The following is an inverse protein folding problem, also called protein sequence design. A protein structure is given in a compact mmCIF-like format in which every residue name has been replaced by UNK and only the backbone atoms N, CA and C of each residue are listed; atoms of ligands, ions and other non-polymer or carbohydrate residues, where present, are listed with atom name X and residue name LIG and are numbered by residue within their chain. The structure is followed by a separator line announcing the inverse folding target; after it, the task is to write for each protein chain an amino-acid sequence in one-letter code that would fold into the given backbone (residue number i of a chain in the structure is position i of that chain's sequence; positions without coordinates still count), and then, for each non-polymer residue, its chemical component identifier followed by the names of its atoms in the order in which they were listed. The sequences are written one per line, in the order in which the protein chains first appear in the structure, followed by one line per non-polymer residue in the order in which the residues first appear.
data_IF_484338476167
#
_entry.id   IF_484338476167
#
_cell.length_a   1.000
_cell.length_b   1.000
_cell.length_c   1.000
_cell.angle_alpha   90.00
_cell.angle_beta   90.00
_cell.angle_gamma   90.00
#
_symmetry.space_group_name_H-M   'P 1'
#
loop_
_entity.id
_entity.type
_entity.pdbx_description
1 polymer ?
#
# COMPACT_ATOMS: atom_id res chain seq x y z
N UNK A 1 21.35 -26.34 19.35
CA UNK A 1 21.55 -25.14 19.79
C UNK A 1 19.84 -24.78 20.05
N UNK A 2 19.55 -24.02 20.90
CA UNK A 2 18.55 -23.57 21.98
C UNK A 2 17.97 -22.63 20.52
N UNK A 3 16.92 -23.33 20.10
CA UNK A 3 16.42 -22.46 19.02
C UNK A 3 15.36 -21.60 19.75
N UNK A 4 15.95 -20.05 20.45
CA UNK A 4 15.62 -19.10 20.88
C UNK A 4 14.61 -18.49 19.29
N UNK A 5 13.07 -18.09 19.88
CA UNK A 5 12.68 -17.90 18.77
C UNK A 5 12.72 -15.91 18.36
N UNK A 6 12.37 -15.51 17.13
CA UNK A 6 12.46 -14.58 16.47
C UNK A 6 11.80 -13.32 17.80
N UNK A 7 12.19 -12.34 18.07
CA UNK A 7 12.01 -11.00 18.79
C UNK A 7 10.64 -10.74 18.42
N UNK A 8 10.51 -10.90 16.21
CA UNK A 8 9.80 -10.79 15.48
C UNK A 8 8.30 -11.89 15.39
N UNK A 9 8.78 -12.98 16.27
CA UNK A 9 7.56 -13.89 16.18
C UNK A 9 6.63 -13.21 16.62
N UNK A 10 4.97 -13.38 15.94
CA UNK A 10 3.99 -13.42 15.92
C UNK A 10 3.50 -11.65 15.79
N UNK A 11 4.48 -10.65 15.78
CA UNK A 11 4.72 -9.34 15.70
C UNK A 11 3.27 -8.42 15.16
N UNK A 12 2.50 -8.05 15.47
CA UNK A 12 1.01 -7.82 15.08
C UNK A 12 0.17 -8.42 14.51
N UNK A 13 0.32 -9.72 14.69
CA UNK A 13 -0.63 -10.80 14.69
C UNK A 13 -1.78 -11.15 15.09
N UNK A 14 -1.76 -10.36 16.54
CA UNK A 14 -2.84 -10.49 17.78
C UNK A 14 -3.20 -9.00 17.98
N UNK A 15 -3.65 -8.37 18.65
CA UNK A 15 -3.10 -7.16 19.56
C UNK A 15 -3.12 -7.69 20.95
N UNK A 16 -2.17 -6.84 21.51
CA UNK A 16 -1.60 -7.02 23.20
C UNK A 16 -1.54 -6.03 23.83
N UNK A 17 -2.52 -5.32 23.40
CA UNK A 17 -2.82 -3.72 24.29
C UNK A 17 -3.00 -4.41 25.80
N UNK A 18 -2.91 -3.84 26.82
CA UNK A 18 -2.99 -4.11 27.95
C UNK A 18 -4.14 -3.48 28.72
N UNK A 19 -4.72 -2.65 28.30
CA UNK A 19 -5.09 -1.13 28.36
C UNK A 19 -6.18 -0.98 27.52
N UNK A 20 -6.68 0.54 27.51
CA UNK A 20 -7.84 0.62 26.92
C UNK A 20 -7.37 1.51 25.78
N UNK A 21 -6.12 1.34 25.04
CA UNK A 21 -5.90 1.96 23.87
C UNK A 21 -7.16 1.18 22.76
N UNK A 22 -6.56 2.42 21.43
CA UNK A 22 -7.14 2.20 20.12
C UNK A 22 -6.60 0.96 19.67
N UNK A 23 -7.48 -0.12 18.55
CA UNK A 23 -6.96 -0.89 17.97
C UNK A 23 -6.96 -0.83 16.89
N UNK A 24 -6.33 -1.03 15.80
CA UNK A 24 -5.76 -0.58 14.40
C UNK A 24 -6.12 -2.10 13.86
N UNK A 25 -6.86 -2.28 12.44
CA UNK A 25 -6.93 -3.45 11.72
C UNK A 25 -6.60 -3.15 10.67
N UNK A 26 -5.65 -3.67 10.08
CA UNK A 26 -5.57 -3.61 8.80
C UNK A 26 -5.37 -5.18 7.84
N UNK A 27 -6.65 -4.74 7.01
CA UNK A 27 -6.78 -5.99 6.10
C UNK A 27 -6.18 -5.66 4.92
N UNK A 28 -4.71 -6.53 4.67
CA UNK A 28 -3.74 -6.56 3.62
C UNK A 28 -4.29 -7.55 2.99
N UNK A 29 -5.74 -7.38 1.76
CA UNK A 29 -5.98 -7.87 0.93
C UNK A 29 -5.39 -8.43 -0.69
N UNK A 30 -5.10 -9.46 -1.01
CA UNK A 30 -4.73 -9.80 -1.31
C UNK A 30 -5.25 -11.03 -2.41
N UNK A 31 -5.91 -11.03 -3.38
CA UNK A 31 -6.81 -11.70 -4.18
C UNK A 31 -6.67 -12.85 -4.42
N UNK A 32 -4.91 -12.72 -5.31
CA UNK A 32 -4.66 -13.70 -6.14
C UNK A 32 -3.06 -13.17 -5.81
N UNK A 33 -2.23 -12.30 -6.54
CA UNK A 33 -1.00 -12.27 -5.97
C UNK A 33 -1.10 -10.56 -6.03
N UNK A 34 0.31 -9.86 -5.55
CA UNK A 34 0.76 -8.74 -5.34
C UNK A 34 2.40 -8.54 -5.56
N UNK A 35 2.53 -7.13 -5.80
CA UNK A 35 3.61 -7.07 -5.74
C UNK A 35 4.44 -6.75 -4.83
N UNK A 36 5.58 -7.00 -4.38
CA UNK A 36 6.10 -6.85 -2.91
C UNK A 36 6.17 -5.60 -2.22
N UNK A 37 7.38 -4.57 -3.06
CA UNK A 37 7.10 -3.36 -2.37
C UNK A 37 5.49 -2.53 -2.39
N UNK A 38 4.65 -3.25 -3.02
CA UNK A 38 3.19 -2.70 -3.15
C UNK A 38 2.76 -3.15 -1.85
N UNK A 39 3.28 -4.56 -0.82
CA UNK A 39 2.64 -4.91 -0.37
C UNK A 39 3.06 -4.70 1.43
N UNK A 40 4.82 -3.68 0.87
CA UNK A 40 5.50 -3.47 1.81
C UNK A 40 5.48 -2.22 3.24
N UNK A 41 4.42 -1.68 2.35
CA UNK A 41 4.00 -0.85 3.12
C UNK A 41 3.39 -0.57 4.37
N UNK A 42 2.27 -2.00 4.59
CA UNK A 42 1.78 -2.16 5.28
C UNK A 42 2.61 -2.14 6.63
N UNK A 43 4.11 -2.24 6.71
CA UNK A 43 4.81 -2.61 7.86
C UNK A 43 5.21 -1.07 8.28
N UNK A 44 5.20 0.31 7.64
CA UNK A 44 4.49 1.33 8.31
C UNK A 44 3.93 1.55 9.42
N UNK A 45 2.71 0.85 9.55
CA UNK A 45 1.47 0.34 10.16
C UNK A 45 2.32 -0.24 11.24
N UNK A 46 2.94 -1.27 11.19
CA UNK A 46 3.53 -2.64 12.03
C UNK A 46 4.13 -1.39 12.57
N UNK A 47 5.29 -0.83 12.51
CA UNK A 47 5.93 0.09 12.88
C UNK A 47 5.78 0.83 13.65
N UNK A 48 4.67 1.40 13.48
CA UNK A 48 4.05 2.62 14.54
C UNK A 48 3.40 1.75 15.67
N UNK A 49 3.26 0.39 15.84
CA UNK A 49 2.58 -0.46 16.85
C UNK A 49 2.96 -0.64 18.07
N UNK A 50 1.90 -0.47 19.05
CA UNK A 50 2.60 -0.84 20.80
C UNK A 50 3.29 -2.14 20.64
N UNK A 51 2.92 -3.24 20.28
CA UNK A 51 3.55 -4.79 19.68
C UNK A 51 4.88 -4.56 19.52
N UNK A 52 4.80 -3.73 18.11
CA UNK A 52 6.84 -3.36 17.41
C UNK A 52 7.58 -2.57 18.42
N UNK A 53 7.01 -1.33 18.90
CA UNK A 53 7.96 -0.12 19.53
C UNK A 53 7.57 -0.84 20.98
N UNK A 54 7.15 -1.61 21.72
CA UNK A 54 7.68 -2.51 22.76
C UNK A 54 9.10 -3.48 23.25
N UNK A 55 9.13 -4.06 21.35
CA UNK A 55 9.85 -5.02 21.45
C UNK A 55 11.65 -4.00 21.79
N UNK A 56 11.50 -2.68 21.49
CA UNK A 56 12.24 -1.86 20.96
C UNK A 56 12.57 -0.76 22.60
N UNK A 57 11.88 -1.17 23.60
CA UNK A 57 11.46 -0.72 24.86
C UNK A 57 12.92 -0.21 25.16
N UNK A 58 14.07 -0.62 25.39
CA UNK A 58 15.84 -0.04 25.56
C UNK A 58 16.18 1.19 24.84
N UNK A 59 15.58 1.27 23.77
CA UNK A 59 16.26 2.19 22.38
C UNK A 59 15.43 2.97 21.95
N UNK A 60 14.07 2.94 22.51
CA UNK A 60 12.58 4.21 22.46
C UNK A 60 12.41 4.46 23.92
N UNK A 61 11.49 5.95 23.90
CA UNK A 61 11.27 6.42 25.19
C UNK A 61 10.09 5.69 25.53
N UNK A 62 9.75 5.51 26.84
CA UNK A 62 8.31 4.73 27.17
C UNK A 62 7.11 5.61 27.03
N UNK A 63 7.32 7.03 26.44
CA UNK A 63 6.35 8.01 26.22
C UNK A 63 5.95 7.48 24.81
N UNK A 64 6.85 7.01 24.11
CA UNK A 64 7.01 6.50 22.35
C UNK A 64 5.91 5.31 22.34
N UNK A 65 6.00 4.71 23.39
CA UNK A 65 5.53 3.22 23.45
C UNK A 65 4.22 3.33 23.80
N UNK A 66 3.73 4.10 24.57
CA UNK A 66 2.66 4.48 25.82
C UNK A 66 1.66 5.28 24.34
N UNK A 67 2.14 5.75 23.76
CA UNK A 67 1.47 6.91 22.58
C UNK A 67 0.88 5.93 21.51
N UNK A 68 1.32 4.45 21.18
CA UNK A 68 1.46 4.30 20.23
C UNK A 68 -0.06 3.10 20.41
N UNK A 69 -0.91 3.07 19.04
CA UNK A 69 -2.01 1.98 19.24
C UNK A 69 -1.62 0.99 18.90
N UNK A 70 -2.28 -0.04 19.44
CA UNK A 70 -2.31 -2.17 19.00
C UNK A 70 -2.62 -2.49 17.62
N UNK A 71 -1.65 -2.46 16.75
CA UNK A 71 -2.19 -2.51 15.33
C UNK A 71 -2.33 -4.31 14.97
N UNK A 72 -2.86 -4.62 14.51
CA UNK A 72 -3.24 -6.06 13.74
C UNK A 72 -3.32 -5.65 12.07
N UNK A 73 -2.29 -7.00 11.72
CA UNK A 73 -2.11 -6.97 10.38
C UNK A 73 -2.83 -8.29 9.63
N UNK A 74 -3.68 -8.52 8.93
CA UNK A 74 -4.48 -9.37 8.68
C UNK A 74 -4.21 -9.72 6.87
N UNK A 75 -3.50 -10.57 6.50
CA UNK A 75 -3.54 -10.91 5.26
C UNK A 75 -4.76 -11.66 4.76
N UNK A 76 -5.90 -11.23 3.87
CA UNK A 76 -6.65 -11.96 3.35
C UNK A 76 -6.63 -12.19 2.13
N UNK A 77 -6.92 -13.16 1.55
CA UNK A 77 -6.88 -14.09 0.56
C UNK A 77 -7.94 -14.48 -0.60
N UNK A 78 -8.14 -15.33 -1.37
CA UNK A 78 -8.79 -16.26 -2.04
C UNK A 78 -8.55 -17.68 -1.78
N UNK A 79 -7.06 -17.52 -0.92
CA UNK A 79 -6.49 -18.98 -0.64
C UNK A 79 -7.53 -19.06 0.78
N UNK A 80 -7.06 -20.83 1.54
CA UNK A 80 -7.76 -20.90 2.64
C UNK A 80 -6.62 -20.48 3.67
N UNK A 81 -6.66 -19.74 5.07
CA UNK A 81 -5.68 -19.60 6.25
C UNK A 81 -4.60 -20.83 5.79
N UNK A 82 -3.52 -20.19 6.24
CA UNK A 82 -2.23 -20.76 5.89
C UNK A 82 -1.80 -21.42 4.88
N UNK A 83 -2.22 -20.91 3.81
CA UNK A 83 -1.82 -21.05 2.31
C UNK A 83 -1.22 -19.90 2.00
N UNK A 84 0.13 -20.18 0.71
CA UNK A 84 0.73 -19.51 0.13
C UNK A 84 -0.18 -18.47 -0.41
N UNK A 85 0.11 -16.65 -0.46
CA UNK A 85 -0.41 -16.11 -1.57
C UNK A 85 0.86 -15.49 -2.44
N UNK A 86 1.03 -15.68 -3.76
CA UNK A 86 2.55 -15.25 -4.29
C UNK A 86 2.69 -13.93 -4.13
N UNK A 87 4.13 -13.32 -4.03
CA UNK A 87 4.54 -12.24 -4.31
C UNK A 87 5.23 -12.16 -5.50
N UNK A 88 5.54 -10.86 -5.64
CA UNK A 88 6.86 -10.55 -6.79
C UNK A 88 8.57 -10.79 -5.97
N UNK A 89 9.54 -11.31 -6.72
CA UNK A 89 10.75 -11.71 -6.16
C UNK A 89 11.15 -12.75 -5.46
N UNK A 90 10.08 -13.59 -6.09
CA UNK A 90 10.26 -15.50 -5.51
C UNK A 90 10.01 -15.38 -3.99
N UNK A 91 8.94 -14.42 -3.60
CA UNK A 91 8.60 -14.27 -1.78
C UNK A 91 6.85 -14.37 -1.96
N UNK A 92 6.70 -15.08 -0.72
CA UNK A 92 4.93 -15.52 -0.26
C UNK A 92 4.55 -14.82 0.84
N UNK A 93 3.59 -14.54 0.99
CA UNK A 93 2.84 -14.45 2.28
C UNK A 93 1.94 -15.17 2.26
N UNK A 94 2.40 -15.65 4.21
CA UNK A 94 0.92 -16.96 4.55
C UNK A 94 -0.55 -15.77 4.30
N UNK A 95 -1.86 -16.40 4.03
CA UNK A 95 -2.65 -15.99 3.94
C UNK A 95 -3.44 -16.44 5.88
N UNK A 96 -3.31 -15.20 6.39
CA UNK A 96 -4.35 -15.40 7.90
C UNK A 96 -6.03 -15.61 7.48
N UNK A 97 -6.59 -15.56 6.52
CA UNK A 97 -7.80 -15.55 6.12
C UNK A 97 -7.88 -15.56 4.94
N UNK A 98 -9.31 -16.16 4.92
CA UNK A 98 -10.02 -16.46 3.57
C UNK A 98 -10.66 -15.15 3.56
N UNK A 99 -11.44 -14.35 2.34
CA UNK A 99 -11.92 -13.73 2.18
C UNK A 99 -13.68 -13.62 2.40
N UNK A 100 -14.15 -15.14 2.56
CA UNK A 100 -15.24 -15.92 3.11
C UNK A 100 -15.28 -15.95 4.96
N UNK A 101 -14.20 -15.93 5.52
CA UNK A 101 -14.15 -16.43 6.90
C UNK A 101 -14.93 -15.24 7.74
N UNK A 102 -16.17 -15.56 8.55
CA UNK A 102 -16.53 -14.86 9.28
C UNK A 102 -15.62 -13.44 9.91
N UNK A 103 -14.74 -13.33 10.69
CA UNK A 103 -13.79 -12.61 11.50
C UNK A 103 -13.45 -11.69 10.57
N UNK A 104 -13.26 -11.52 9.10
CA UNK A 104 -12.79 -10.66 8.09
C UNK A 104 -14.01 -9.97 7.78
N UNK A 105 -15.47 -10.57 7.74
CA UNK A 105 -16.24 -9.94 7.48
C UNK A 105 -16.91 -8.55 7.55
N UNK A 106 -17.69 -7.73 6.61
CA UNK A 106 -17.79 -6.40 6.73
C UNK A 106 -18.59 -6.11 7.88
N UNK A 107 -17.80 -5.13 8.21
CA UNK A 107 -18.47 -4.84 10.07
C UNK A 107 -17.89 -5.71 10.81
N UNK A 108 -17.35 -7.00 10.36
CA UNK A 108 -16.57 -7.64 11.60
C UNK A 108 -15.17 -7.27 11.89
N UNK A 109 -14.49 -6.16 11.44
CA UNK A 109 -13.31 -5.75 11.98
C UNK A 109 -13.58 -4.86 13.02
N UNK A 110 -14.98 -4.25 13.04
CA UNK A 110 -14.83 -3.11 13.96
C UNK A 110 -15.64 -3.44 15.55
N UNK A 111 -15.29 -4.67 15.74
CA UNK A 111 -16.43 -5.60 16.87
C UNK A 111 -15.80 -4.92 18.63
N UNK A 112 -14.62 -3.69 18.33
CA UNK A 112 -14.45 -3.61 19.66
C UNK A 112 -14.98 -1.75 19.93
N UNK A 113 -14.77 -1.17 20.56
CA UNK A 113 -15.25 0.51 20.65
C UNK A 113 -13.98 0.21 20.56
N UNK A 114 -13.52 2.36 19.40
CA UNK A 114 -12.21 1.93 19.38
C UNK A 114 -11.19 1.48 18.21
N UNK A 115 -11.96 0.41 17.64
CA UNK A 115 -11.81 0.26 16.50
C UNK A 115 -11.51 0.38 15.41
N UNK A 116 -10.58 0.95 14.37
CA UNK A 116 -10.40 1.61 13.18
C UNK A 116 -10.02 0.49 12.09
N UNK A 117 -10.74 0.10 11.12
CA UNK A 117 -10.32 -0.64 10.08
C UNK A 117 -9.84 -0.14 8.44
N UNK A 118 -8.65 -0.64 8.08
CA UNK A 118 -8.25 -0.29 6.95
C UNK A 118 -7.93 -1.53 6.10
N UNK A 119 -8.59 -1.03 4.93
CA UNK A 119 -8.34 -2.29 3.59
C UNK A 119 -7.32 -1.98 2.66
N UNK A 120 -6.41 -2.68 2.87
CA UNK A 120 -4.89 -2.70 2.31
C UNK A 120 -4.75 -3.09 0.75
N UNK A 121 -5.13 -2.26 -0.15
CA UNK A 121 -5.04 -3.23 -1.22
C UNK A 121 -3.91 -3.07 -2.62
N UNK A 122 -2.95 -4.23 -2.58
CA UNK A 122 -1.57 -3.41 -2.95
C UNK A 122 -1.99 -4.23 -4.51
N UNK A 123 -0.85 -4.18 -5.28
CA UNK A 123 -1.06 -4.08 -6.75
C UNK A 123 -0.78 -5.47 -7.09
N UNK A 124 -1.89 -6.07 -7.88
CA UNK A 124 -1.17 -7.63 -8.14
C UNK A 124 -1.27 -7.21 -9.94
N UNK A 125 -1.16 -8.63 -10.52
CA UNK A 125 -1.28 -8.55 -12.34
C UNK A 125 -2.12 -7.57 -12.61
N UNK A 126 -2.09 -6.73 -13.75
CA UNK A 126 -3.36 -5.80 -13.96
C UNK A 126 -3.98 -6.43 -15.10
N UNK A 127 -3.57 -7.77 -15.77
CA UNK A 127 -4.56 -8.65 -16.63
C UNK A 127 -5.55 -9.90 -15.78
N UNK A 128 -5.04 -9.49 -14.08
CA UNK A 128 -5.48 -10.93 -13.39
C UNK A 128 -7.16 -10.56 -13.16
N UNK A 129 -8.04 -11.82 -13.34
CA UNK A 129 -9.16 -12.03 -12.94
C UNK A 129 -9.72 -12.17 -11.36
N UNK A 130 -10.40 -11.41 -10.60
CA UNK A 130 -11.02 -11.73 -9.64
C UNK A 130 -11.58 -12.57 -9.25
N UNK A 131 -11.87 -13.41 -8.28
CA UNK A 131 -13.04 -14.16 -7.65
C UNK A 131 -14.21 -12.99 -7.29
N UNK A 132 -15.62 -13.65 -7.97
CA UNK A 132 -16.30 -13.13 -7.47
C UNK A 132 -16.75 -12.75 -6.36
N UNK A 133 -16.83 -13.52 -5.69
CA UNK A 133 -16.82 -13.17 -4.19
C UNK A 133 -16.01 -12.84 -3.51
N UNK A 134 -14.33 -12.55 -3.66
CA UNK A 134 -13.53 -11.56 -3.36
C UNK A 134 -14.25 -9.96 -3.74
N UNK A 135 -14.68 -9.56 -5.12
CA UNK A 135 -14.41 -8.42 -5.66
C UNK A 135 -16.44 -7.61 -4.58
N UNK A 136 -16.97 -9.00 -4.42
CA UNK A 136 -18.36 -8.35 -3.47
C UNK A 136 -17.69 -8.03 -2.36
N UNK A 137 -16.92 -8.95 -1.55
CA UNK A 137 -16.04 -8.97 -0.16
C UNK A 137 -15.36 -6.79 0.10
N UNK A 138 -15.01 -7.18 -0.99
CA UNK A 138 -14.08 -5.81 -1.11
C UNK A 138 -15.13 -4.27 -1.20
N UNK A 139 -15.84 -4.72 -2.32
CA UNK A 139 -17.17 -3.87 -2.37
C UNK A 139 -17.94 -3.46 -1.29
N UNK A 140 -18.20 -4.63 -0.42
CA UNK A 140 -18.77 -4.37 0.81
C UNK A 140 -18.14 -3.96 2.16
N UNK A 141 -16.94 -3.91 2.08
CA UNK A 141 -15.77 -3.58 3.14
C UNK A 141 -15.73 -2.05 2.53
N UNK A 142 -15.94 -1.23 1.42
CA UNK A 142 -16.18 -0.05 1.14
C UNK A 142 -16.68 0.63 1.45
N UNK A 143 -18.39 -0.55 1.37
CA UNK A 143 -19.30 0.85 2.05
C UNK A 143 -20.02 0.46 3.67
N UNK A 144 -19.02 0.10 3.89
CA UNK A 144 -19.01 0.01 5.67
C UNK A 144 -18.18 1.18 6.20
N UNK A 145 -19.48 1.36 7.17
CA UNK A 145 -18.78 2.85 7.85
C UNK A 145 -17.88 2.38 8.90
N UNK A 146 -16.70 3.84 9.01
CA UNK A 146 -15.77 3.33 9.81
C UNK A 146 -14.59 2.56 8.80
N UNK A 147 -14.75 1.95 7.99
CA UNK A 147 -13.80 1.38 6.82
C UNK A 147 -13.12 2.15 6.02
N UNK A 148 -11.72 2.53 5.83
CA UNK A 148 -11.24 2.91 4.54
C UNK A 148 -10.41 2.01 4.19
N UNK A 149 -10.61 2.20 2.25
CA UNK A 149 -9.70 1.60 1.37
C UNK A 149 -8.44 2.37 0.84
N UNK A 150 -7.54 1.79 1.23
CA UNK A 150 -6.12 1.71 0.82
C UNK A 150 -5.75 0.91 -0.31
N UNK A 151 -5.85 1.93 -1.86
CA UNK A 151 -5.16 1.02 -3.28
C UNK A 151 -3.96 1.55 -3.60
N UNK A 152 -3.09 0.45 -3.52
CA UNK A 152 -1.62 0.97 -3.75
C UNK A 152 -1.59 0.24 -5.34
N UNK A 153 -1.16 0.96 -6.47
CA UNK A 153 -0.34 0.74 -7.65
C UNK A 153 -1.71 -0.01 -8.57
N UNK A 154 -1.47 -1.17 -8.95
CA UNK A 154 -2.17 -1.61 -9.94
C UNK A 154 -3.35 -2.15 -8.93
N UNK A 155 -3.54 -2.32 -7.47
CA UNK A 155 -4.40 -2.54 -6.90
C UNK A 155 -5.54 -1.61 -7.12
N UNK A 156 -5.74 -0.58 -7.88
CA UNK A 156 -6.77 0.37 -8.52
C UNK A 156 -7.88 -0.91 -9.32
N UNK A 157 -7.36 -1.56 -10.06
CA UNK A 157 -8.39 -2.46 -11.27
C UNK A 157 -8.83 -3.46 -10.45
N UNK A 158 -8.46 -4.36 -8.61
CA UNK A 158 -9.27 -4.69 -7.60
C UNK A 158 -10.20 -4.09 -7.36
N UNK A 159 -9.83 -2.54 -7.02
CA UNK A 159 -10.88 -1.38 -6.33
C UNK A 159 -11.99 -1.24 -7.56
N UNK A 160 -11.68 -1.13 -8.69
CA UNK A 160 -12.18 -0.99 -10.20
C UNK A 160 -13.47 -1.69 -10.17
N UNK A 161 -12.88 -3.30 -10.12
CA UNK A 161 -13.89 -4.82 -10.20
C UNK A 161 -14.71 -4.49 -9.35
N UNK A 162 -14.83 -4.22 -7.83
CA UNK A 162 -15.37 -4.29 -6.77
C UNK A 162 -16.43 -2.91 -6.93
N UNK A 163 -16.12 -2.16 -8.09
CA UNK A 163 -17.01 -0.89 -7.92
C UNK A 163 -16.64 0.91 -7.74
N UNK A 164 -15.47 0.45 -6.77
CA UNK A 164 -15.55 1.56 -5.41
C UNK A 164 -14.98 2.96 -6.29
N UNK A 165 -14.38 2.76 -7.79
CA UNK A 165 -14.25 4.12 -8.05
C UNK A 165 -15.10 4.89 -8.59
N UNK A 166 -16.57 4.53 -8.55
CA UNK A 166 -17.39 5.13 -9.29
C UNK A 166 -18.01 6.37 -8.22
N UNK A 167 -17.63 7.67 -9.41
CA UNK A 167 -17.65 9.35 -9.05
C UNK A 167 -16.79 9.52 -8.26
N UNK A 168 -15.43 9.01 -7.87
CA UNK A 168 -14.22 9.41 -7.07
C UNK A 168 -13.14 9.77 -8.31
N UNK A 169 -12.40 10.77 -7.21
CA UNK A 169 -11.41 11.19 -7.69
C UNK A 169 -10.59 9.94 -7.40
N UNK A 170 -9.49 9.59 -8.25
CA UNK A 170 -8.53 8.68 -8.07
C UNK A 170 -6.97 8.31 -8.27
N UNK A 171 -5.82 7.99 -7.79
CA UNK A 171 -4.59 8.17 -7.97
C UNK A 171 -4.08 6.49 -9.08
N UNK A 172 -3.71 5.97 -9.60
CA UNK A 172 -3.02 4.75 -10.47
C UNK A 172 -1.54 5.27 -10.80
N UNK A 173 -1.10 3.71 -11.21
CA UNK A 173 -0.08 4.20 -11.64
C UNK A 173 0.27 5.12 -12.95
N UNK A 174 0.84 5.33 -13.10
CA UNK A 174 0.79 6.65 -13.93
C UNK A 174 1.19 6.17 -15.49
N UNK A 175 1.71 5.00 -15.61
CA UNK A 175 2.24 4.45 -16.70
C UNK A 175 0.85 3.45 -17.22
N UNK A 176 0.03 3.50 -16.71
CA UNK A 176 -1.44 2.59 -16.52
C UNK A 176 -2.49 3.88 -16.95
N UNK A 177 -2.32 4.88 -16.25
CA UNK A 177 -3.72 5.87 -16.66
C UNK A 177 -4.87 5.70 -18.35
N UNK A 178 -4.24 5.69 -19.13
CA UNK A 178 -5.06 4.97 -20.47
C UNK A 178 -5.32 3.60 -20.61
N UNK A 179 -4.95 2.85 -19.40
CA UNK A 179 -5.47 1.80 -19.41
C UNK A 179 -6.80 1.43 -18.52
N UNK A 180 -6.50 2.36 -17.76
CA UNK A 180 -7.29 2.54 -16.62
C UNK A 180 -8.74 3.21 -16.81
N UNK A 181 -8.54 4.16 -17.67
CA UNK A 181 -9.37 5.19 -18.57
C UNK A 181 -10.41 3.88 -19.64
N UNK A 182 -9.30 2.93 -19.99
CA UNK A 182 -10.14 2.47 -21.18
C UNK A 182 -11.07 1.37 -20.36
N UNK A 183 -10.58 0.75 -18.89
CA UNK A 183 -12.04 -0.10 -18.46
C UNK A 183 -12.79 0.18 -17.64
N UNK A 184 -13.06 1.95 -17.70
CA UNK A 184 -14.07 2.81 -17.22
C UNK A 184 -14.85 2.47 -16.07
N UNK A 185 -14.39 2.10 -15.10
CA UNK A 185 -14.60 1.94 -13.90
C UNK A 185 -16.07 2.83 -13.43
N UNK A 186 -16.07 3.74 -13.82
CA UNK A 186 -17.22 5.41 -13.61
C UNK A 186 -16.65 6.09 -12.66
N UNK A 187 -14.86 6.12 -12.84
CA UNK A 187 -14.54 7.24 -11.56
C UNK A 187 -14.49 8.87 -12.51
N UNK A 188 -14.46 9.78 -11.53
CA UNK A 188 -14.96 11.22 -11.91
C UNK A 188 -13.27 11.51 -12.68
N UNK A 189 -12.65 11.32 -12.05
CA UNK A 189 -11.08 11.78 -12.41
C UNK A 189 -10.13 11.14 -11.99
N UNK A 190 -9.08 11.33 -13.13
CA UNK A 190 -7.91 10.26 -12.88
C UNK A 190 -6.65 11.07 -12.68
N UNK A 191 -5.82 11.08 -11.48
CA UNK A 191 -5.07 12.11 -11.37
C UNK A 191 -3.69 11.76 -11.30
N UNK A 192 -3.13 10.32 -11.29
CA UNK A 192 -1.90 9.95 -11.27
C UNK A 192 -1.01 10.08 -11.97
N UNK A 193 -1.04 11.44 -13.28
CA UNK A 193 -0.20 11.75 -14.12
C UNK A 193 0.38 13.00 -12.81
N UNK A 194 -0.34 13.57 -11.93
CA UNK A 194 0.24 15.16 -11.17
C UNK A 194 0.21 14.95 -9.50
N UNK A 195 -0.67 13.61 -8.99
CA UNK A 195 -0.58 13.23 -7.67
C UNK A 195 0.11 12.00 -7.43
N UNK A 196 0.65 11.82 -6.54
CA UNK A 196 1.41 10.30 -6.07
C UNK A 196 0.46 9.34 -5.02
N UNK A 197 -0.83 10.43 -4.75
CA UNK A 197 -1.88 9.55 -3.84
C UNK A 197 -2.66 10.89 -4.14
N UNK A 198 -3.84 10.25 -3.86
CA UNK A 198 -5.30 11.00 -3.65
C UNK A 198 -5.86 10.34 -2.37
N UNK A 199 -7.02 10.99 -1.46
CA UNK A 199 -8.31 10.79 -0.79
C UNK A 199 -8.99 11.56 -1.39
N UNK A 200 -10.00 10.48 -1.57
CA UNK A 200 -11.51 10.77 -1.61
C UNK A 200 -12.96 9.98 -0.89
N UNK A 201 -13.03 11.00 -0.04
CA UNK A 201 -13.92 10.03 1.10
C UNK A 201 -12.96 9.51 2.30
N UNK A 202 -13.67 8.52 1.81
CA UNK A 202 -13.12 6.89 2.52
C UNK A 202 -11.99 5.97 1.64
N UNK A 203 -11.52 6.99 0.10
CA UNK A 203 -10.91 6.02 -0.30
C UNK A 203 -9.49 6.79 -0.47
N UNK A 204 -8.53 5.96 -0.44
CA UNK A 204 -6.96 6.48 -0.35
C UNK A 204 -6.52 5.21 -1.70
N UNK A 205 -6.10 6.61 -2.67
CA UNK A 205 -5.53 5.60 -3.75
C UNK A 205 -4.23 6.24 -4.02
N UNK A 206 -3.26 5.67 -4.37
CA UNK A 206 -2.10 5.86 -4.90
C UNK A 206 -1.29 4.91 -6.03
N UNK A 207 -0.37 5.37 -7.12
CA UNK A 207 -0.03 4.76 -7.69
C UNK A 207 1.17 5.15 -8.76
N UNK A 208 2.36 3.99 -9.13
CA UNK A 208 3.35 4.64 -9.87
C UNK A 208 3.50 3.16 -10.18
N UNK A 209 4.19 3.13 -11.42
CA UNK A 209 4.71 2.32 -12.29
C UNK A 209 6.23 2.66 -13.22
N UNK A 210 7.09 2.80 -12.85
CA UNK A 210 7.87 3.54 -13.84
C UNK A 210 9.02 2.17 -14.39
N UNK A 211 8.81 1.97 -15.88
CA UNK A 211 9.95 1.44 -16.77
C UNK A 211 9.01 1.67 -18.23
N UNK A 212 8.83 2.48 -18.72
CA UNK A 212 8.94 3.04 -20.24
C UNK A 212 10.16 2.63 -20.40
N UNK A 213 10.33 1.70 -21.13
CA UNK A 213 10.86 1.06 -22.31
C UNK A 213 10.52 0.16 -23.24
N UNK A 214 9.30 0.56 -23.26
CA UNK A 214 8.60 0.00 -24.59
C UNK A 214 8.05 0.95 -25.48
N UNK A 215 9.46 0.26 -26.24
CA UNK A 215 9.40 0.62 -28.09
C UNK A 215 8.72 2.03 -28.60
N UNK A 216 9.19 3.23 -28.84
CA UNK A 216 9.01 4.34 -29.89
C UNK A 216 10.62 4.93 -30.01
N UNK A 217 11.26 4.07 -31.17
CA UNK A 217 12.32 5.04 -31.62
C UNK A 217 11.89 5.95 -32.31
N UNK A 218 12.33 7.61 -31.52
CA UNK A 218 12.27 8.88 -32.12
C UNK A 218 13.10 9.65 -30.70
N UNK A 219 14.20 9.90 -31.34
CA UNK A 219 15.02 10.32 -30.01
C UNK A 219 15.03 11.44 -29.73
N UNK A 220 13.71 12.10 -29.88
CA UNK A 220 13.53 13.49 -28.66
C UNK A 220 12.35 13.14 -27.79
N UNK A 221 11.23 12.17 -27.92
CA UNK A 221 10.71 12.40 -26.59
C UNK A 221 11.18 11.47 -25.44
N UNK A 222 12.22 10.68 -25.36
CA UNK A 222 12.60 10.11 -24.81
C UNK A 222 12.87 11.01 -23.37
N UNK A 223 13.31 11.78 -23.18
CA UNK A 223 13.55 13.02 -22.32
C UNK A 223 12.43 12.71 -21.42
N UNK A 224 11.23 13.37 -21.80
CA UNK A 224 10.34 14.23 -21.09
C UNK A 224 9.20 12.31 -20.42
N UNK A 225 9.49 11.08 -20.90
CA UNK A 225 9.02 10.40 -20.48
C UNK A 225 9.90 9.74 -19.44
N UNK A 226 11.26 9.75 -19.24
CA UNK A 226 12.15 9.18 -18.45
C UNK A 226 12.30 10.28 -17.05
N UNK A 227 11.91 11.45 -17.24
CA UNK A 227 11.96 12.57 -15.70
C UNK A 227 11.20 11.68 -14.95
N UNK A 228 9.73 11.43 -15.55
CA UNK A 228 8.36 10.97 -14.62
C UNK A 228 8.87 10.08 -14.55
N UNK A 229 9.83 9.00 -14.10
CA UNK A 229 10.06 7.89 -13.79
C UNK A 229 10.74 7.70 -12.98
N UNK A 230 11.17 8.79 -11.67
CA UNK A 230 12.18 7.88 -10.71
C UNK A 230 11.23 8.61 -9.24
N UNK A 231 11.29 7.11 -8.66
CA UNK A 231 11.53 7.81 -6.92
C UNK A 231 10.07 7.46 -6.59
N UNK A 232 8.97 6.81 -6.99
CA UNK A 232 7.22 6.44 -6.70
C UNK A 232 6.77 5.23 -6.58
N UNK A 233 7.99 3.62 -6.79
CA UNK A 233 7.54 2.54 -6.03
C UNK A 233 6.89 2.73 -4.84
N UNK A 234 7.43 3.78 -4.23
CA UNK A 234 7.06 3.77 -2.61
C UNK A 234 6.22 4.41 -2.43
N UNK A 235 5.37 5.04 -3.82
CA UNK A 235 4.33 5.92 -2.90
C UNK A 235 3.37 5.06 -2.15
N UNK A 236 2.90 3.80 -2.25
CA UNK A 236 2.53 3.33 -1.18
C UNK A 236 2.39 3.59 0.13
N UNK A 237 4.00 3.92 0.20
CA UNK A 237 4.89 4.58 1.82
C UNK A 237 4.13 6.00 2.21
N UNK A 238 4.46 6.83 0.84
CA UNK A 238 3.69 8.13 1.10
C UNK A 238 2.40 8.08 1.48
N UNK A 239 1.68 7.50 0.68
CA UNK A 239 0.17 7.14 1.07
C UNK A 239 -0.02 6.73 2.70
N UNK A 240 0.65 5.69 3.23
CA UNK A 240 0.62 5.60 4.46
C UNK A 240 1.14 6.33 5.46
N UNK A 241 1.95 7.09 4.94
CA UNK A 241 2.62 8.02 5.96
C UNK A 241 1.35 9.41 5.79
N UNK A 242 0.69 9.59 4.38
CA UNK A 242 -0.49 10.67 4.59
C UNK A 242 -1.72 10.46 5.25
N UNK A 243 -1.96 8.64 5.39
CA UNK A 243 -3.12 8.45 5.69
C UNK A 243 -2.98 8.31 7.57
N UNK A 244 -1.69 7.98 7.66
CA UNK A 244 -1.45 8.15 9.09
C UNK A 244 -1.16 9.54 9.79
N UNK A 245 -0.80 10.40 9.18
CA UNK A 245 -0.97 11.69 9.05
C UNK A 245 -2.37 12.60 9.65
N UNK A 246 -3.47 11.80 8.49
CA UNK A 246 -4.53 12.35 8.69
C UNK A 246 -5.21 11.91 9.79
N UNK A 247 -5.26 10.92 10.23
CA UNK A 247 -5.23 10.16 11.31
C UNK A 247 -4.98 10.24 12.86
N UNK A 248 -5.06 11.49 13.40
CA UNK A 248 -4.02 11.62 14.20
C UNK A 248 -4.74 11.30 15.76
N UNK A 249 -5.69 10.90 15.89
CA UNK A 249 -6.46 10.54 17.27
C UNK A 249 -6.44 8.68 16.94
N UNK A 250 -5.97 8.23 15.89
CA UNK A 250 -5.32 7.15 16.48
C UNK A 250 -3.87 6.86 16.16
N UNK A 251 -3.30 7.79 15.63
CA UNK A 251 -1.91 7.86 15.48
C UNK A 251 -1.19 9.59 16.03
N UNK A 252 -1.06 9.73 17.22
CA UNK A 252 -0.41 11.08 17.21
C UNK A 252 0.52 11.24 16.46
N UNK A 253 0.35 12.77 16.20
CA UNK A 253 1.36 13.51 15.20
C UNK A 253 2.75 13.17 15.18
N UNK A 254 3.64 13.55 16.53
CA UNK A 254 5.12 13.67 16.96
C UNK A 254 5.01 11.64 16.83
N UNK A 255 4.41 10.68 16.69
CA UNK A 255 4.86 9.23 16.78
C UNK A 255 4.57 9.05 15.52
N UNK A 256 4.02 9.52 14.37
CA UNK A 256 4.01 9.54 12.81
C UNK A 256 5.41 9.75 12.17
N UNK A 257 5.76 11.31 12.99
CA UNK A 257 7.33 11.69 12.00
C UNK A 257 7.83 11.15 12.73
N UNK A 258 8.31 10.49 13.71
CA UNK A 258 9.56 9.65 14.58
C UNK A 258 9.89 8.87 13.38
N UNK A 259 8.29 7.80 12.99
CA UNK A 259 8.55 6.19 12.69
C UNK A 259 9.08 6.87 10.97
N UNK A 260 8.20 7.63 10.74
CA UNK A 260 8.39 8.42 8.99
C UNK A 260 9.54 8.51 8.86
N UNK A 261 10.79 9.18 10.45
CA UNK A 261 11.76 9.59 9.98
C UNK A 261 12.88 8.57 10.04
N UNK A 262 12.46 7.49 10.76
CA UNK A 262 13.60 6.21 11.29
C UNK A 262 13.31 5.43 9.80
N UNK A 263 12.28 5.47 8.83
CA UNK A 263 12.08 4.78 8.09
C UNK A 263 12.51 5.32 6.74
N UNK A 264 12.87 6.74 6.72
CA UNK A 264 12.61 7.57 5.35
C UNK A 264 12.02 7.66 4.99
N UNK A 265 10.40 7.70 4.98
CA UNK A 265 9.11 7.54 4.60
C UNK A 265 8.27 9.03 4.94
N UNK A 266 7.71 9.50 3.36
CA UNK A 266 6.43 10.43 3.90
C UNK A 266 6.84 11.71 3.35
N UNK A 267 8.44 12.40 3.04
CA UNK A 267 8.64 13.42 2.93
C UNK A 267 8.46 13.76 1.41
N UNK A 268 7.84 12.38 0.70
CA UNK A 268 7.95 13.24 -0.65
C UNK A 268 6.19 14.22 -0.65
N UNK A 269 6.49 15.11 -1.79
CA UNK A 269 5.54 15.96 -1.83
C UNK A 269 4.37 15.41 -2.88
N UNK A 270 2.86 15.31 -2.16
CA UNK A 270 1.87 15.03 -3.55
C UNK A 270 1.60 15.05 -4.42
N UNK A 271 2.21 16.23 -5.02
CA UNK A 271 2.51 16.70 -6.19
C UNK A 271 4.43 16.06 -6.42
N UNK A 272 4.24 15.17 -8.14
CA UNK A 272 5.82 15.36 -8.73
C UNK A 272 6.52 16.28 -9.11
N UNK A 273 7.89 16.46 -8.40
CA UNK A 273 8.46 17.29 -9.20
C UNK A 273 8.94 17.30 -10.20
N UNK A 274 9.35 17.69 -10.95
CA UNK A 274 10.00 18.05 -12.87
C UNK A 274 11.42 17.89 -13.07
N UNK A 275 12.41 17.98 -12.05
CA UNK A 275 13.72 17.26 -12.85
C UNK A 275 14.56 16.26 -12.02
N UNK A 276 14.96 15.44 -12.30
CA UNK A 276 16.27 14.87 -12.08
C UNK A 276 16.56 13.65 -12.70
N UNK A 277 17.95 13.90 -13.30
CA UNK A 277 19.35 12.52 -13.15
C UNK A 277 19.45 11.74 -13.68
N UNK A 278 18.49 11.00 -14.14
CA UNK A 278 18.81 9.34 -15.24
C UNK A 278 19.38 9.67 -16.62
N UNK A 279 19.85 10.70 -17.02
CA UNK A 279 20.19 11.24 -18.60
C UNK A 279 22.13 10.11 -18.26
N UNK A 280 22.49 10.66 -17.50
CA UNK A 280 23.77 9.83 -16.82
C UNK A 280 23.89 8.20 -16.79
N UNK A 281 22.96 7.53 -16.43
CA UNK A 281 23.30 5.74 -16.39
C UNK A 281 22.49 5.38 -17.74
N UNK A 282 21.46 6.14 -18.15
CA UNK A 282 20.68 5.54 -19.58
C UNK A 282 22.14 5.88 -20.59
N UNK A 283 22.67 6.73 -20.61
CA UNK A 283 23.51 6.86 -21.24
C UNK A 283 24.71 5.88 -21.04
N UNK A 284 25.63 5.45 -19.98
CA UNK A 284 26.15 4.33 -19.82
C UNK A 284 25.43 2.91 -20.38
N UNK A 285 23.91 2.64 -19.96
CA UNK A 285 23.63 1.43 -20.50
C UNK A 285 23.05 1.71 -21.53
N UNK A 286 23.19 2.33 -22.25
CA UNK A 286 23.58 2.47 -24.36
C UNK A 286 24.50 2.50 -24.88
N UNK A 287 25.68 3.26 -24.17
CA UNK A 287 27.44 2.77 -24.58
C UNK A 287 27.68 1.65 -24.19
N UNK A 288 27.43 1.06 -23.22
CA UNK A 288 27.02 -0.87 -22.73
C UNK A 288 26.68 -1.72 -24.12
N UNK A 289 25.52 -1.39 -24.33
CA UNK A 289 24.86 -2.07 -25.65
C UNK A 289 25.31 -1.84 -26.82
N UNK A 290 26.69 -0.95 -27.12
CA UNK A 290 27.12 -0.50 -28.58
C UNK A 290 26.07 0.05 -29.43
N UNK A 291 24.91 0.53 -28.89
CA UNK A 291 24.13 1.56 -29.29
C UNK A 291 24.66 3.05 -29.29
N UNK A 292 25.70 3.47 -29.81
CA UNK A 292 25.97 4.79 -30.01
C UNK A 292 25.48 5.32 -32.18
N UNK A 293 24.52 6.10 -31.68
CA UNK A 293 25.00 6.92 -33.24
C UNK A 293 25.15 8.51 -32.81
N UNK A 294 25.99 9.12 -33.24
CA UNK A 294 26.33 10.36 -33.13
C UNK A 294 25.40 11.21 -33.00
#
# INVERSE_FOLDING_TARGET
MLNMPTIFTDVNKVSKAPDKRPVVRIGVFIPTDAQVLDTAGVDIFGSMSYEYLSLLVHMVPQVVVDSAPSVQILYVGSVAAGERIPLTSNQYVVASHHYGDPDVAPGKLDVEPLTVTVIYVPGTDPDTTFPEGASKWLARQGATEGVDILSVCTGIFACGAAGLLKGKNICGPRSMQDRIKEKNFGQKALRGSELRWIQDGNFWSCGELSLTIYSFYDGSEVRALMSDAIGAVTSGNELVAAYCRAHSELWPRPLVELVCEELEVGDKPQEYSTKLGMEKYVGELMAAAGQVSV
#
